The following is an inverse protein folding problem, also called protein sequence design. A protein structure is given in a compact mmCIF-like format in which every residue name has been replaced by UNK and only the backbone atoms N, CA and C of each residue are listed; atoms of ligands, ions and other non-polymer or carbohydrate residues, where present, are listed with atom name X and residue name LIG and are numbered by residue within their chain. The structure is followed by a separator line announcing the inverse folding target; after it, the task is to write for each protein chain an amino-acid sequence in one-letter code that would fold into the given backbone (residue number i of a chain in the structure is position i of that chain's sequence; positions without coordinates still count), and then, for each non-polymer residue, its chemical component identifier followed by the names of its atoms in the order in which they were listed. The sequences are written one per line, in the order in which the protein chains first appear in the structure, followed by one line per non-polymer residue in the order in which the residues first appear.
data_IF_676060279926
#
_entry.id   IF_676060279926
#
_cell.length_a   1.000
_cell.length_b   1.000
_cell.length_c   1.000
_cell.angle_alpha   90.00
_cell.angle_beta   90.00
_cell.angle_gamma   90.00
#
_symmetry.space_group_name_H-M   'P 1'
#
loop_
_entity.id
_entity.type
_entity.pdbx_description
1 polymer ?
#
# COMPACT_ATOMS: atom_id res chain seq x y z
N UNK A 1 19.09 22.45 -5.29
CA UNK A 1 19.94 21.83 -3.64
C UNK A 1 19.48 22.34 -2.65
N UNK A 2 17.98 23.12 -2.27
CA UNK A 2 17.68 23.83 -0.99
C UNK A 2 16.32 23.18 -1.10
N UNK A 3 14.96 22.87 -1.98
CA UNK A 3 13.49 22.74 -1.82
C UNK A 3 13.57 21.07 -1.18
N UNK A 4 14.67 20.19 -1.73
CA UNK A 4 14.21 18.91 -1.07
C UNK A 4 14.69 18.96 0.31
N UNK A 5 14.93 19.49 1.05
CA UNK A 5 15.42 19.46 2.59
C UNK A 5 14.19 20.16 3.25
N UNK A 6 13.72 21.12 2.77
CA UNK A 6 12.43 21.62 3.32
C UNK A 6 11.35 20.80 2.81
N UNK A 7 10.94 20.23 1.45
CA UNK A 7 9.57 19.07 1.49
C UNK A 7 10.08 18.38 2.54
N UNK A 8 11.26 17.19 2.64
CA UNK A 8 11.56 16.17 3.53
C UNK A 8 11.13 16.46 5.28
N UNK A 9 11.49 17.67 5.76
CA UNK A 9 11.79 18.51 6.84
C UNK A 9 9.85 18.53 7.47
N UNK A 10 9.21 18.74 6.36
CA UNK A 10 7.54 19.17 5.97
C UNK A 10 6.82 17.93 6.04
N UNK A 11 7.44 16.78 5.49
CA UNK A 11 6.91 15.44 5.43
C UNK A 11 6.81 15.07 6.77
N UNK A 12 8.25 15.14 7.30
CA UNK A 12 8.46 14.58 8.92
C UNK A 12 7.63 15.46 9.90
N UNK A 13 7.60 16.38 9.61
CA UNK A 13 6.55 17.16 10.33
C UNK A 13 4.96 16.55 10.70
N UNK A 14 4.29 16.81 9.66
CA UNK A 14 3.18 16.05 9.24
C UNK A 14 3.34 14.83 9.84
N UNK A 15 3.86 13.87 9.28
CA UNK A 15 3.99 12.65 9.80
C UNK A 15 3.35 12.48 11.24
N UNK A 16 4.70 13.27 12.14
CA UNK A 16 4.59 13.66 13.75
C UNK A 16 3.23 13.74 14.24
N UNK A 17 2.66 14.86 13.34
CA UNK A 17 1.55 15.73 13.83
C UNK A 17 0.45 14.36 13.61
N UNK A 18 0.43 13.52 12.61
CA UNK A 18 -0.63 12.81 12.37
C UNK A 18 -0.45 11.36 12.97
N UNK A 19 0.62 11.21 13.84
CA UNK A 19 1.18 9.95 14.61
C UNK A 19 1.79 8.84 13.40
N UNK A 20 1.53 9.30 12.39
CA UNK A 20 1.76 7.89 11.02
C UNK A 20 3.44 7.92 11.44
N UNK A 21 3.56 6.50 11.33
CA UNK A 21 5.28 6.12 11.05
C UNK A 21 4.84 4.85 10.47
N UNK A 22 5.99 5.06 9.35
CA UNK A 22 6.10 4.10 8.23
C UNK A 22 7.08 2.96 8.38
N UNK A 23 6.96 1.63 8.15
CA UNK A 23 5.66 1.40 7.25
C UNK A 23 4.39 1.25 8.34
N UNK A 24 3.30 2.17 7.56
CA UNK A 24 1.51 1.82 7.99
C UNK A 24 1.17 0.68 7.82
N UNK A 25 0.49 0.24 8.99
CA UNK A 25 -0.16 -0.86 8.52
C UNK A 25 -1.86 -0.28 8.50
N UNK A 26 -2.43 -0.80 7.21
CA UNK A 26 -4.13 -0.88 7.18
C UNK A 26 -5.16 -2.53 7.56
N UNK A 27 -5.75 -2.56 8.73
CA UNK A 27 -6.22 -3.30 8.93
C UNK A 27 -7.63 -3.60 7.96
N UNK A 28 -8.34 -1.63 7.71
CA UNK A 28 -9.20 -1.65 7.09
C UNK A 28 -9.52 -1.37 6.03
N UNK A 29 -8.89 -2.39 4.89
CA UNK A 29 -8.87 -2.56 3.58
C UNK A 29 -9.94 -3.09 3.18
N UNK A 30 -10.46 -2.68 1.99
CA UNK A 30 -11.59 -2.70 1.55
C UNK A 30 -11.53 -3.61 -0.17
N UNK A 31 -11.79 -4.84 0.47
CA UNK A 31 -11.91 -5.81 -1.23
C UNK A 31 -13.52 -6.36 -0.59
N UNK A 32 -14.46 -6.02 -1.51
CA UNK A 32 -15.97 -6.38 -1.16
C UNK A 32 -16.71 -6.57 -2.12
N UNK A 33 -15.80 -6.61 -3.65
CA UNK A 33 -16.03 -7.02 -5.30
C UNK A 33 -15.87 -8.49 -5.45
N UNK A 34 -16.46 -8.69 -6.08
CA UNK A 34 -16.49 -10.11 -6.86
C UNK A 34 -14.31 -10.31 -7.32
N UNK A 35 -14.59 -8.88 -7.76
CA UNK A 35 -13.31 -9.28 -8.46
C UNK A 35 -11.64 -8.84 -7.33
N UNK A 36 -12.17 -8.18 -6.27
CA UNK A 36 -11.26 -8.35 -5.80
C UNK A 36 -10.72 -8.97 -4.57
N UNK A 37 -11.82 -9.83 -4.71
CA UNK A 37 -11.97 -11.63 -3.86
C UNK A 37 -11.49 -12.47 -4.37
N UNK A 38 -11.87 -12.65 -5.48
CA UNK A 38 -10.89 -13.19 -6.86
C UNK A 38 -9.29 -13.24 -7.50
N UNK A 39 -9.30 -11.63 -6.80
CA UNK A 39 -7.92 -11.26 -6.71
C UNK A 39 -7.03 -11.79 -5.46
N UNK A 40 -7.77 -11.46 -4.54
CA UNK A 40 -6.71 -11.62 -2.98
C UNK A 40 -6.66 -13.40 -3.20
N UNK A 41 -7.82 -14.02 -3.28
CA UNK A 41 -7.66 -15.73 -3.50
C UNK A 41 -6.87 -16.33 -3.93
N UNK A 42 -5.84 -15.06 -5.35
CA UNK A 42 -4.51 -15.53 -5.71
C UNK A 42 -3.57 -14.82 -5.07
N UNK A 43 -3.44 -13.71 -4.30
CA UNK A 43 -2.64 -12.95 -3.74
C UNK A 43 -2.15 -13.85 -2.48
N UNK A 44 -0.92 -13.66 -2.52
CA UNK A 44 0.19 -14.44 -1.25
C UNK A 44 0.72 -13.36 -0.11
N UNK A 45 1.15 -13.60 1.05
CA UNK A 45 1.89 -12.40 2.23
C UNK A 45 2.90 -12.22 1.49
N UNK A 46 3.54 -11.11 1.68
CA UNK A 46 4.75 -10.54 0.35
C UNK A 46 4.54 -9.99 -0.83
N UNK A 47 3.10 -9.98 -1.35
CA UNK A 47 2.68 -9.63 -2.74
C UNK A 47 2.73 -8.58 -2.48
N UNK A 48 3.91 -8.14 -3.88
CA UNK A 48 4.54 -6.11 -3.92
C UNK A 48 2.88 -5.04 -4.51
N UNK A 49 2.60 -4.10 -4.11
CA UNK A 49 1.35 -3.42 -3.72
C UNK A 49 2.12 -1.99 -5.09
N UNK A 50 1.38 -1.39 -5.64
CA UNK A 50 1.45 0.05 -5.36
C UNK A 50 0.24 0.12 -4.89
N UNK A 51 0.12 1.46 -4.33
CA UNK A 51 -1.22 2.13 -3.89
C UNK A 51 -1.19 4.05 -4.53
N UNK A 52 -2.54 3.72 -4.89
CA UNK A 52 -2.79 4.88 -6.13
C UNK A 52 -3.79 5.36 -5.54
N UNK A 53 -3.55 6.85 -4.99
CA UNK A 53 -4.77 7.67 -5.02
C UNK A 53 -5.60 8.34 -6.27
N UNK A 54 -6.57 8.02 -6.35
CA UNK A 54 -7.35 8.33 -7.69
C UNK A 54 -8.42 9.53 -7.31
N UNK A 55 -8.69 10.03 -8.39
CA UNK A 55 -10.09 11.16 -8.23
C UNK A 55 -11.15 10.19 -9.02
N UNK A 56 -12.05 9.53 -7.88
CA UNK A 56 -13.12 9.76 -8.67
C UNK A 56 -14.55 10.55 -8.71
N UNK A 57 -14.87 11.19 -9.15
CA UNK A 57 -15.46 12.00 -8.83
C UNK A 57 -15.92 13.11 -7.56
N UNK A 58 -16.69 12.90 -6.65
CA UNK A 58 -16.41 13.51 -5.45
C UNK A 58 -15.55 12.39 -4.07
N UNK A 59 -15.21 11.24 -4.52
CA UNK A 59 -14.78 10.64 -3.96
C UNK A 59 -13.19 10.70 -3.77
N UNK A 60 -12.57 10.68 -2.79
CA UNK A 60 -11.38 10.85 -2.90
C UNK A 60 -10.81 9.26 -2.23
N UNK A 61 -10.36 8.04 -3.16
CA UNK A 61 -10.15 7.10 -2.65
C UNK A 61 -8.60 6.50 -2.91
N UNK A 62 -7.98 5.84 -2.29
CA UNK A 62 -6.75 4.92 -2.99
C UNK A 62 -6.94 3.47 -3.02
N UNK A 63 -6.46 3.07 -4.02
CA UNK A 63 -6.69 2.02 -4.41
C UNK A 63 -5.36 1.17 -4.41
N UNK A 64 -5.70 -0.42 -4.33
CA UNK A 64 -4.08 -1.28 -4.22
C UNK A 64 -4.11 -1.93 -5.32
N UNK A 65 -3.01 -1.95 -6.02
CA UNK A 65 -2.68 -2.67 -7.44
C UNK A 65 -1.82 -3.57 -6.84
N UNK A 66 -1.88 -4.53 -7.58
CA UNK A 66 -1.22 -5.85 -6.80
C UNK A 66 0.12 -5.83 -8.73
N UNK A 67 0.98 -5.92 -8.35
CA UNK A 67 2.23 -5.72 -9.05
C UNK A 67 2.49 -7.18 -9.82
N UNK A 68 2.18 -8.31 -8.91
CA UNK A 68 2.87 -9.49 -9.44
C UNK A 68 1.00 -10.34 -10.25
N UNK A 69 -0.22 -9.70 -9.91
CA UNK A 69 -1.29 -10.31 -10.16
C UNK A 69 -1.67 -9.07 -11.58
N UNK A 70 -1.11 -8.00 -11.81
CA UNK A 70 -1.21 -7.26 -12.41
C UNK A 70 -3.18 -6.57 -12.78
N UNK A 71 -3.12 -6.63 -10.98
CA UNK A 71 -4.90 -5.90 -11.16
C UNK A 71 -5.41 -5.80 -9.64
N UNK A 72 -5.71 -4.46 -9.88
CA UNK A 72 -6.58 -4.30 -8.34
C UNK A 72 -7.49 -5.26 -7.50
N UNK A 73 -6.67 -5.02 -6.26
CA UNK A 73 -7.25 -5.53 -5.14
C UNK A 73 -7.72 -5.42 -3.78
N UNK A 74 -7.94 -4.17 -3.80
CA UNK A 74 -8.78 -3.53 -3.06
C UNK A 74 -8.42 -2.09 -3.03
N UNK A 75 -9.00 -1.33 -1.77
CA UNK A 75 -9.22 0.22 -1.63
C UNK A 75 -8.69 0.36 -0.13
N UNK A 76 -7.68 1.15 0.17
CA UNK A 76 -7.16 1.68 1.50
C UNK A 76 -8.64 2.02 2.23
N UNK A 77 -8.40 2.34 3.67
CA UNK A 77 -9.63 2.43 4.28
C UNK A 77 -9.34 4.38 4.42
N UNK A 78 -10.80 4.46 4.61
CA UNK A 78 -11.30 5.82 4.24
C UNK A 78 -10.13 6.81 5.23
N UNK A 79 -10.01 6.72 6.49
CA UNK A 79 -9.21 7.23 7.47
C UNK A 79 -7.82 6.97 6.95
N UNK A 80 -7.37 6.16 6.73
CA UNK A 80 -5.55 5.93 5.94
C UNK A 80 -5.78 6.89 4.76
N UNK A 81 -6.77 6.83 4.04
CA UNK A 81 -6.30 7.96 2.83
C UNK A 81 -6.22 9.17 2.87
N UNK A 82 -7.46 9.63 4.01
CA UNK A 82 -7.35 10.60 4.35
C UNK A 82 -5.97 11.41 5.12
N UNK A 83 -5.51 10.61 5.66
CA UNK A 83 -4.08 11.15 6.20
C UNK A 83 -2.32 11.03 5.45
N UNK A 84 -2.77 10.16 4.30
CA UNK A 84 -1.92 9.87 3.78
C UNK A 84 -2.22 10.86 2.24
N UNK A 85 -3.36 11.55 2.16
CA UNK A 85 -3.57 12.69 1.18
C UNK A 85 -2.95 13.97 2.40
N UNK A 86 -3.11 14.15 3.63
CA UNK A 86 -2.66 15.20 4.14
C UNK A 86 -0.78 15.16 4.11
N UNK A 87 -0.86 14.32 4.32
CA UNK A 87 0.54 13.64 3.72
C UNK A 87 1.92 14.29 2.75
N UNK A 88 1.07 13.34 1.36
CA UNK A 88 1.77 13.27 0.80
C UNK A 88 1.12 13.97 -0.71
N UNK A 89 -0.08 14.41 -0.62
CA UNK A 89 -1.66 15.55 -1.40
C UNK A 89 -2.08 14.76 -2.44
N UNK A 90 -2.79 14.97 -3.11
CA UNK A 90 -3.13 14.65 -4.41
C UNK A 90 -3.11 13.66 -5.23
N UNK A 91 -3.03 12.66 -5.88
CA UNK A 91 -1.86 12.06 -6.76
C UNK A 91 -0.56 10.96 -6.39
N UNK A 92 -0.98 11.07 -4.66
CA UNK A 92 -0.47 10.19 -4.28
C UNK A 92 0.10 8.76 -4.77
N UNK A 93 1.19 8.37 -4.93
CA UNK A 93 1.63 7.03 -5.60
C UNK A 93 2.82 6.48 -4.47
N UNK A 94 2.98 5.31 -3.59
CA UNK A 94 3.22 4.66 -2.46
C UNK A 94 3.34 3.07 -2.94
N UNK A 95 4.53 2.78 -2.76
CA UNK A 95 4.65 1.36 -2.52
C UNK A 95 4.07 0.30 -1.15
N UNK A 96 3.88 -0.50 -1.22
CA UNK A 96 3.28 -1.55 -0.26
C UNK A 96 3.54 -3.05 -0.60
N UNK A 97 2.92 -3.45 0.23
CA UNK A 97 3.19 -4.77 0.67
C UNK A 97 1.55 -5.78 1.12
N UNK A 98 1.20 -7.22 0.21
CA UNK A 98 0.05 -7.95 1.77
C UNK A 98 1.09 -7.91 2.98
N UNK A 99 0.75 -7.65 4.07
CA UNK A 99 0.71 -7.93 5.02
C UNK A 99 0.43 -9.22 5.98
N UNK A 100 -0.76 -9.74 5.42
CA UNK A 100 -1.70 -10.81 5.75
C UNK A 100 -2.93 -11.11 4.75
N UNK A 101 -3.10 -12.17 4.95
CA UNK A 101 -4.41 -12.12 4.19
C UNK A 101 -5.23 -13.52 4.83
N UNK A 102 -6.65 -13.18 5.26
CA UNK A 102 -7.40 -13.77 6.47
C UNK A 102 -8.58 -14.24 5.60
N UNK A 103 -9.88 -15.26 6.35
CA UNK A 103 -10.88 -15.28 5.80
C UNK A 103 -11.93 -14.75 7.34
N UNK A 104 -12.81 -14.16 6.77
CA UNK A 104 -13.67 -13.41 8.00
C UNK A 104 -14.79 -14.92 8.17
N UNK A 105 -15.95 -14.86 9.13
CA UNK A 105 -17.30 -15.57 9.48
C UNK A 105 -17.83 -15.96 8.38
N UNK A 106 -17.88 -15.19 7.25
CA UNK A 106 -18.61 -15.26 5.98
C UNK A 106 -17.70 -15.56 4.80
N UNK A 107 -16.15 -16.40 5.01
CA UNK A 107 -15.56 -16.61 4.11
C UNK A 107 -14.96 -15.95 3.39
N UNK A 108 -15.14 -14.63 3.76
CA UNK A 108 -14.60 -13.76 2.16
C UNK A 108 -12.87 -13.32 2.62
N UNK A 109 -12.41 -13.24 1.77
CA UNK A 109 -10.81 -12.73 1.82
C UNK A 109 -10.99 -11.41 2.46
N UNK A 110 -9.93 -11.66 3.37
CA UNK A 110 -9.48 -10.11 4.28
C UNK A 110 -7.74 -9.99 4.01
N UNK A 111 -7.41 -9.06 4.02
CA UNK A 111 -5.95 -8.41 4.27
C UNK A 111 -5.59 -7.24 4.94
N UNK A 112 -4.32 -7.58 5.32
CA UNK A 112 -3.54 -6.13 6.19
C UNK A 112 -2.68 -6.06 5.02
N UNK A 113 -3.02 -4.63 4.72
CA UNK A 113 -1.46 -3.79 3.93
C UNK A 113 -0.68 -3.73 4.88
N UNK A 114 0.58 -3.50 4.52
CA UNK A 114 2.04 -2.40 4.99
C UNK A 114 2.14 -1.76 3.54
N UNK A 115 2.17 0.03 3.97
CA UNK A 115 2.17 0.82 3.13
C UNK A 115 3.73 1.74 3.74
N UNK A 116 4.13 2.17 2.29
CA UNK A 116 5.68 2.21 2.44
C UNK A 116 5.54 3.52 2.12
N UNK A 117 6.65 4.74 2.30
CA UNK A 117 7.06 5.71 1.53
C UNK A 117 7.94 5.84 0.51
N UNK A 118 8.94 4.87 0.79
CA UNK A 118 10.44 4.82 -0.17
C UNK A 118 10.28 3.46 -0.41
N UNK A 119 11.13 3.35 -1.68
CA UNK A 119 11.60 1.51 -1.75
C UNK A 119 12.49 1.41 -0.89
N UNK A 120 13.83 2.11 -0.33
CA UNK A 120 14.26 1.81 0.50
C UNK A 120 13.63 1.06 1.81
N UNK A 121 12.28 1.78 2.28
CA UNK A 121 12.13 1.39 3.44
C UNK A 121 11.13 0.20 3.10
N UNK A 122 11.20 -0.61 1.42
CA UNK A 122 10.49 -1.82 1.26
C UNK A 122 11.68 -2.85 1.23
N UNK A 123 13.33 -2.14 1.28
CA UNK A 123 14.30 -3.20 0.99
C UNK A 123 14.17 -4.41 1.95
N UNK A 124 14.11 -4.10 3.11
CA UNK A 124 14.22 -5.21 4.54
C UNK A 124 13.10 -6.40 4.10
N UNK A 125 12.50 -6.10 3.54
CA UNK A 125 10.69 -6.62 3.08
C UNK A 125 10.96 -7.47 1.60
N UNK A 126 11.71 -7.09 1.31
CA UNK A 126 11.39 -7.46 -0.22
C UNK A 126 13.09 -8.15 -0.62
N UNK A 127 13.66 -8.70 0.86
CA UNK A 127 14.97 -9.58 0.97
C UNK A 127 14.51 -11.15 1.24
N UNK A 128 13.60 -10.96 1.32
CA UNK A 128 12.36 -12.54 2.19
C UNK A 128 12.15 -13.17 0.83
N UNK A 129 12.55 -12.32 -0.47
CA UNK A 129 11.40 -12.66 -1.84
C UNK A 129 12.86 -13.72 -2.68
N UNK A 130 13.13 -14.62 -2.32
CA UNK A 130 14.09 -15.06 -3.05
C UNK A 130 14.56 -15.07 -4.81
N UNK A 131 13.68 -14.82 -5.39
CA UNK A 131 13.30 -14.51 -6.82
C UNK A 131 14.03 -13.16 -7.39
N UNK A 132 13.60 -12.22 -6.36
CA UNK A 132 14.42 -10.99 -7.04
C UNK A 132 15.64 -10.86 -6.87
N UNK A 133 16.29 -11.26 -6.26
CA UNK A 133 17.67 -11.75 -6.07
C UNK A 133 18.40 -12.76 -6.71
N UNK A 134 17.53 -13.73 -7.70
CA UNK A 134 17.97 -14.53 -8.60
C UNK A 134 18.62 -13.96 -10.11
N UNK A 135 20.04 -13.50 -9.34
CA UNK A 135 20.93 -13.40 -10.59
C UNK A 135 21.32 -15.23 -10.88
N UNK A 136 21.00 -15.87 -11.57
CA UNK A 136 20.95 -16.71 -12.78
C UNK A 136 19.29 -17.12 -13.98
N UNK A 137 18.67 -16.37 -14.39
CA UNK A 137 18.49 -17.48 -15.54
C UNK A 137 19.62 -17.56 -16.43
N UNK A 138 20.59 -18.41 -16.08
CA UNK A 138 21.39 -18.84 -17.36
C UNK A 138 19.69 -19.98 -18.33
#
# INVERSE_FOLDING_TARGET
MKRGFLSKLYMRVRQRLLGITFPVEDDLFRCFTCDSQGALAQSRPGDELQLVHVKNGNNFAAYAYSIRLNRLIGELGRQLTQDLLKIFGKGFCLDGEIAAISKDENEKFRCSVRVFNTSSMMAPYLEELPYLFSERNE
#
